data_IF_301361410965
#
_entry.id   IF_301361410965
#
_cell.length_a   1.000
_cell.length_b   1.000
_cell.length_c   1.000
_cell.angle_alpha   90.00
_cell.angle_beta   90.00
_cell.angle_gamma   90.00
#
_symmetry.space_group_name_H-M   'P 1'
#
loop_
_entity.id
_entity.type
_entity.pdbx_description
1 polymer ?
#
# COMPACT_ATOMS: atom_id res chain seq x y z
N UNK A 1 5.47 16.94 3.89
CA UNK A 1 6.46 15.88 4.30
C UNK A 1 6.36 15.71 2.20
N UNK A 2 7.84 15.51 2.11
CA UNK A 2 8.26 15.66 0.91
C UNK A 2 8.11 14.35 0.16
N UNK A 3 7.56 14.18 -0.77
CA UNK A 3 7.27 12.72 -1.41
C UNK A 3 7.64 12.71 -2.63
N UNK A 4 8.63 13.31 -3.02
CA UNK A 4 8.69 13.91 -4.65
C UNK A 4 9.83 12.75 -4.64
N UNK A 5 10.56 12.14 -4.43
CA UNK A 5 11.65 11.08 -4.08
C UNK A 5 11.10 9.80 -3.73
N UNK A 6 9.96 9.59 -3.78
CA UNK A 6 9.33 8.10 -3.71
C UNK A 6 9.66 7.54 -4.52
N UNK A 7 9.70 6.34 -4.27
CA UNK A 7 9.75 5.59 -5.80
C UNK A 7 8.88 4.65 -5.37
N UNK A 8 7.76 4.14 -6.15
CA UNK A 8 6.24 3.64 -5.62
C UNK A 8 6.63 2.18 -6.70
N UNK A 9 6.23 1.23 -6.28
CA UNK A 9 5.85 0.01 -6.56
C UNK A 9 4.35 -0.24 -6.39
N UNK A 10 3.77 -0.95 -7.08
CA UNK A 10 2.75 -1.83 -7.49
C UNK A 10 2.61 -3.27 -6.55
N UNK A 11 2.28 -3.61 -6.07
CA UNK A 11 1.84 -5.17 -6.18
C UNK A 11 1.67 -6.03 -7.46
N UNK A 12 2.65 -7.03 -7.61
CA UNK A 12 2.13 -7.76 -8.99
C UNK A 12 1.17 -8.33 -8.67
N UNK A 13 0.71 -8.86 -7.50
CA UNK A 13 -0.49 -9.69 -7.90
C UNK A 13 -2.06 -8.86 -7.82
N UNK A 14 -1.75 -7.28 -8.15
CA UNK A 14 -2.68 -6.62 -8.15
C UNK A 14 -2.95 -6.84 -9.66
N UNK A 15 -2.07 -7.03 -10.84
CA UNK A 15 -1.95 -6.49 -11.94
C UNK A 15 -2.98 -7.34 -13.10
N UNK A 16 -3.75 -8.57 -12.38
CA UNK A 16 -5.06 -9.15 -13.05
C UNK A 16 -6.02 -8.09 -12.75
N UNK A 17 -6.55 -7.42 -12.14
CA UNK A 17 -7.21 -6.78 -11.99
C UNK A 17 -7.85 -6.08 -12.83
N UNK A 18 -6.77 -5.45 -13.29
CA UNK A 18 -6.76 -4.11 -14.57
C UNK A 18 -7.34 -2.35 -14.05
N UNK A 19 -7.25 -2.69 -12.89
CA UNK A 19 -7.42 -1.29 -12.36
C UNK A 19 -7.45 -1.01 -10.55
N UNK A 20 -7.41 -1.87 -10.10
CA UNK A 20 -7.69 -1.34 -8.87
C UNK A 20 -6.19 -1.70 -8.15
N UNK A 21 -5.65 -0.84 -8.20
CA UNK A 21 -3.60 -1.36 -7.70
C UNK A 21 -3.50 -0.23 -6.56
N UNK A 22 -3.11 -0.64 -6.02
CA UNK A 22 -1.96 0.04 -4.62
C UNK A 22 -1.02 0.44 -4.61
N UNK A 23 0.27 1.91 -4.92
CA UNK A 23 1.26 1.99 -4.93
C UNK A 23 1.51 2.14 -3.10
N UNK A 24 3.18 1.33 -3.27
CA UNK A 24 3.65 1.48 -1.85
C UNK A 24 5.04 2.10 -1.96
N UNK A 25 5.59 3.19 -1.42
CA UNK A 25 7.16 3.63 -1.59
C UNK A 25 7.88 3.25 -0.05
N UNK A 26 8.68 2.31 -0.27
CA UNK A 26 9.11 2.47 1.09
C UNK A 26 10.85 2.89 1.09
N UNK A 27 11.25 3.96 0.25
CA UNK A 27 12.97 3.99 0.00
C UNK A 27 12.60 5.64 1.18
N UNK A 28 11.48 6.35 1.61
CA UNK A 28 11.67 7.52 1.96
C UNK A 28 12.08 7.21 3.50
N UNK A 29 12.97 8.09 4.33
CA UNK A 29 13.57 7.69 5.59
C UNK A 29 12.24 7.97 6.06
N UNK A 30 12.06 6.97 7.51
CA UNK A 30 11.34 7.01 8.75
C UNK A 30 9.72 7.01 8.10
N UNK A 31 9.86 6.61 7.19
CA UNK A 31 7.76 6.33 6.68
C UNK A 31 7.83 5.09 5.47
N UNK A 32 6.73 5.03 5.44
CA UNK A 32 6.02 4.73 4.26
C UNK A 32 4.76 4.90 3.63
N UNK A 33 4.70 5.07 2.40
CA UNK A 33 3.44 5.71 1.77
C UNK A 33 2.93 4.68 1.12
N UNK A 34 1.78 4.90 1.06
CA UNK A 34 0.94 4.55 0.15
C UNK A 34 0.20 5.30 -0.66
N UNK A 35 -0.18 4.39 -1.67
CA UNK A 35 -1.44 5.77 -2.65
C UNK A 35 -1.91 4.81 -3.22
N UNK A 36 -3.32 5.45 -4.17
CA UNK A 36 -4.07 4.83 -5.26
C UNK A 36 -3.35 5.13 -6.53
N UNK A 37 -3.21 4.05 -7.42
CA UNK A 37 -2.40 4.28 -8.56
C UNK A 37 -2.62 4.56 -9.53
N UNK A 38 -4.10 4.75 -9.65
CA UNK A 38 -5.16 5.49 -10.51
C UNK A 38 -5.42 6.98 -10.01
N UNK A 39 -4.86 7.74 -9.11
CA UNK A 39 -4.96 8.67 -8.78
C UNK A 39 -3.57 9.60 -7.73
N UNK A 40 -2.51 9.43 -8.73
CA UNK A 40 -1.57 9.89 -8.32
C UNK A 40 -0.97 11.16 -7.57
N UNK A 41 -1.67 11.91 -8.01
CA UNK A 41 -1.69 13.00 -7.31
C UNK A 41 -2.75 13.43 -6.22
N UNK A 42 -3.08 11.86 -5.82
CA UNK A 42 -4.19 12.34 -4.65
C UNK A 42 -3.69 12.10 -3.01
N UNK A 43 -4.29 12.26 -2.08
CA UNK A 43 -3.65 11.93 -1.14
C UNK A 43 -3.08 10.79 -0.86
N UNK A 44 -1.74 10.39 0.14
CA UNK A 44 -1.45 9.54 0.28
C UNK A 44 -1.16 9.08 1.42
N UNK A 45 -1.21 8.07 2.25
CA UNK A 45 -1.45 7.74 3.68
C UNK A 45 -0.03 7.33 3.90
N UNK A 46 0.77 7.97 5.03
CA UNK A 46 1.94 7.45 5.77
C UNK A 46 1.96 6.85 6.89
N UNK A 47 2.71 6.03 6.67
CA UNK A 47 3.02 5.21 8.20
C UNK A 47 4.40 5.20 8.81
N UNK A 48 5.16 4.89 10.03
CA UNK A 48 6.45 4.98 10.59
C UNK A 48 6.61 3.41 10.00
N UNK A 49 7.75 2.86 10.15
CA UNK A 49 8.25 1.51 9.53
C UNK A 49 7.37 0.61 10.84
N UNK A 50 7.48 1.00 12.06
CA UNK A 50 6.79 0.12 12.89
C UNK A 50 5.40 0.05 12.78
N UNK A 51 4.17 0.85 12.32
CA UNK A 51 2.83 0.89 12.34
C UNK A 51 2.87 0.01 10.89
N UNK A 52 3.82 0.31 10.02
CA UNK A 52 4.03 -0.61 8.65
C UNK A 52 4.31 -2.38 9.04
N UNK A 53 4.74 -2.71 9.65
CA UNK A 53 5.37 -3.73 10.25
C UNK A 53 4.25 -4.63 11.07
N UNK A 54 3.47 -3.52 11.93
CA UNK A 54 2.24 -4.09 12.73
C UNK A 54 1.05 -4.70 11.52
N UNK A 55 1.10 -3.50 10.37
CA UNK A 55 0.11 -3.70 9.65
C UNK A 55 0.60 -5.17 8.41
N UNK A 56 1.51 -5.50 8.43
CA UNK A 56 1.91 -6.58 7.68
C UNK A 56 1.65 -7.91 8.55
N UNK A 57 2.00 -7.81 9.77
CA UNK A 57 1.84 -8.81 10.82
C UNK A 57 0.34 -9.67 10.24
N UNK A 58 -0.86 -8.26 10.71
CA UNK A 58 -1.94 -8.56 11.24
C UNK A 58 -2.27 -9.12 9.71
N UNK A 59 -2.39 -8.80 8.60
CA UNK A 59 -2.28 -9.18 7.02
C UNK A 59 -2.00 -10.85 6.79
N UNK A 60 -0.64 -10.95 7.24
CA UNK A 60 -0.38 -11.97 7.32
C UNK A 60 -0.93 -12.97 8.41
N UNK A 61 -1.71 -12.85 9.32
CA UNK A 61 -2.10 -13.49 9.84
C UNK A 61 -3.99 -13.86 9.93
N UNK A 62 -4.32 -13.43 9.03
CA UNK A 62 -5.26 -13.23 8.27
C UNK A 62 -6.40 -12.30 8.98
N UNK A 63 -5.59 -11.50 10.08
CA UNK A 63 -6.67 -10.17 10.97
C UNK A 63 -7.56 -9.69 10.13
N UNK A 64 -6.96 -9.18 9.03
CA UNK A 64 -7.98 -8.64 8.40
C UNK A 64 -8.42 -8.38 6.51
N UNK A 65 -8.80 -10.01 7.12
CA UNK A 65 -9.27 -10.78 5.56
C UNK A 65 -10.96 -10.46 6.09
N UNK A 66 -11.60 -8.95 5.41
CA UNK A 66 -12.81 -8.91 5.08
C UNK A 66 -13.34 -10.01 3.81
N UNK A 67 -14.25 -10.45 4.27
CA UNK A 67 -15.39 -11.19 3.74
C UNK A 67 -15.31 -10.12 2.52
N UNK A 68 -14.73 -9.94 1.94
CA UNK A 68 -14.83 -9.24 0.64
C UNK A 68 -14.37 -11.09 -0.21
N UNK A 69 -15.43 -11.17 -0.87
CA UNK A 69 -14.86 -12.25 -1.98
C UNK A 69 -14.79 -11.94 -2.98
N UNK A 70 -13.88 -12.26 -3.43
CA UNK A 70 -13.47 -12.27 -3.50
C UNK A 70 -14.09 -12.92 -5.11
N UNK A 71 -14.20 -12.20 -5.49
CA UNK A 71 -14.96 -13.17 -6.02
C UNK A 71 -15.16 -14.11 -5.34
N UNK A 72 -15.20 -13.21 -4.68
CA UNK A 72 -15.50 -13.56 -4.09
C UNK A 72 -15.26 -12.99 -3.73
#
# INVERSE_FOLDING_TARGET
MDLSKAVWKKSSRSADNGGECVEVAVNIPGIVAVRDSKNPHGPALTFTPAEWHAFLGGVKHGEFDARVSPGQ
#
